data_IF_008638885330
#
_entry.id   IF_008638885330
#
_cell.length_a   1.000
_cell.length_b   1.000
_cell.length_c   1.000
_cell.angle_alpha   90.00
_cell.angle_beta   90.00
_cell.angle_gamma   90.00
#
_symmetry.space_group_name_H-M   'P 1'
#
loop_
_entity.id
_entity.type
_entity.pdbx_description
1 polymer ?
#
# COMPACT_ATOMS: atom_id res chain seq x y z
N UNK A 1 -22.56 14.94 -1.02
CA UNK A 1 -21.42 13.47 -0.79
C UNK A 1 -19.98 13.46 -0.53
N UNK A 2 -19.21 14.30 -2.14
CA UNK A 2 -18.00 14.27 -2.25
C UNK A 2 -17.02 15.24 -1.03
N UNK A 3 -17.59 16.07 -0.68
CA UNK A 3 -17.28 17.27 -0.09
C UNK A 3 -17.08 16.33 1.73
N UNK A 4 -17.56 15.86 1.82
CA UNK A 4 -17.99 15.14 3.51
C UNK A 4 -17.10 14.56 3.82
N UNK A 5 -16.15 13.69 2.71
CA UNK A 5 -15.49 12.19 2.55
C UNK A 5 -13.98 13.03 2.67
N UNK A 6 -14.25 14.07 1.61
CA UNK A 6 -12.49 15.05 1.98
C UNK A 6 -12.12 15.47 3.38
N UNK A 7 -13.61 16.12 3.68
CA UNK A 7 -13.84 16.36 5.48
C UNK A 7 -12.75 15.12 6.63
N UNK A 8 -13.58 14.19 6.23
CA UNK A 8 -13.34 12.79 6.75
C UNK A 8 -11.93 12.54 6.94
N UNK A 9 -11.33 12.76 5.59
CA UNK A 9 -10.18 12.14 5.11
C UNK A 9 -9.30 12.91 5.99
N UNK A 10 -9.57 14.11 5.76
CA UNK A 10 -7.89 15.22 5.92
C UNK A 10 -8.24 15.08 7.64
N UNK A 11 -9.59 14.77 8.44
CA UNK A 11 -9.48 14.53 10.20
C UNK A 11 -8.52 13.19 10.53
N UNK A 12 -9.11 12.09 9.65
CA UNK A 12 -8.21 11.12 9.67
C UNK A 12 -6.41 10.97 9.42
N UNK A 13 -6.16 11.80 8.64
CA UNK A 13 -4.90 12.21 8.00
C UNK A 13 -4.13 13.12 9.16
N UNK A 14 -4.86 13.57 9.95
CA UNK A 14 -4.59 14.79 10.74
C UNK A 14 -4.09 14.02 12.02
N UNK A 15 -4.80 13.12 12.28
CA UNK A 15 -4.46 12.10 13.56
C UNK A 15 -3.92 11.28 13.27
N UNK A 16 -3.79 10.44 12.22
CA UNK A 16 -3.17 9.25 11.82
C UNK A 16 -2.33 9.82 10.60
N UNK A 17 -1.06 10.31 10.58
CA UNK A 17 -0.67 10.31 9.39
C UNK A 17 -0.20 9.40 8.33
N UNK A 18 -1.77 8.73 7.65
CA UNK A 18 -1.50 8.00 6.39
C UNK A 18 -1.05 7.95 5.27
N UNK A 19 -0.95 9.80 4.78
CA UNK A 19 -0.48 9.53 3.65
C UNK A 19 1.11 9.90 3.97
N UNK A 20 1.72 10.10 5.21
CA UNK A 20 2.91 10.57 5.22
C UNK A 20 3.57 8.69 5.33
N UNK A 21 2.79 7.62 6.04
CA UNK A 21 3.35 6.33 6.57
C UNK A 21 3.42 6.45 5.16
N UNK A 22 2.45 5.84 4.18
CA UNK A 22 2.11 5.57 2.66
C UNK A 22 3.35 5.85 2.29
N UNK A 23 3.77 7.21 2.27
CA UNK A 23 4.81 8.25 1.00
C UNK A 23 6.18 7.53 1.99
N UNK A 24 6.43 6.90 2.91
CA UNK A 24 7.59 6.93 3.49
C UNK A 24 7.96 5.36 2.64
N UNK A 25 6.92 3.98 3.31
CA UNK A 25 7.20 2.72 2.84
C UNK A 25 6.45 2.61 1.84
N UNK A 26 5.56 3.10 0.92
CA UNK A 26 5.58 2.21 -0.14
C UNK A 26 5.90 3.47 -1.51
N UNK A 27 5.77 4.50 -1.72
CA UNK A 27 5.91 5.68 -2.64
C UNK A 27 7.34 6.05 -2.34
N UNK A 28 8.22 6.74 -1.72
CA UNK A 28 9.98 7.25 -1.50
C UNK A 28 10.44 6.08 -1.08
N UNK A 29 10.26 4.63 -0.76
CA UNK A 29 11.09 3.47 -0.58
C UNK A 29 11.98 3.11 -1.43
N UNK A 30 13.08 3.67 -1.68
CA UNK A 30 13.72 3.28 -2.58
C UNK A 30 14.80 2.02 -2.85
N UNK A 31 14.29 1.48 -3.81
CA UNK A 31 13.95 0.27 -4.66
C UNK A 31 15.46 0.08 -5.28
N UNK A 32 16.67 -0.91 -5.03
CA UNK A 32 17.72 -0.90 -5.92
C UNK A 32 17.48 -1.29 -7.33
N UNK A 33 17.89 -0.76 -8.14
CA UNK A 33 17.98 -0.40 -9.62
C UNK A 33 18.21 -1.72 -10.45
N UNK A 34 18.82 -2.71 -9.79
CA UNK A 34 19.21 -3.76 -9.68
C UNK A 34 18.85 -5.45 -9.93
N UNK A 35 17.19 -4.77 -9.39
CA UNK A 35 16.32 -5.99 -9.62
C UNK A 35 15.94 -7.20 -10.72
N UNK A 36 16.47 -8.38 -10.21
CA UNK A 36 16.10 -9.52 -11.26
C UNK A 36 14.75 -9.56 -10.96
N UNK A 37 14.60 -11.04 -11.96
CA UNK A 37 13.05 -11.42 -12.00
C UNK A 37 12.38 -12.05 -11.10
N UNK A 38 13.35 -12.63 -10.44
CA UNK A 38 12.70 -13.78 -9.27
C UNK A 38 12.40 -12.70 -8.05
N UNK A 39 12.60 -11.79 -8.12
CA UNK A 39 11.60 -10.50 -7.29
C UNK A 39 10.06 -10.77 -6.63
N UNK A 40 9.58 -10.58 -8.12
CA UNK A 40 8.30 -10.97 -8.91
C UNK A 40 7.79 -12.59 -8.03
N UNK A 41 8.34 -13.06 -7.95
CA UNK A 41 7.39 -14.17 -6.98
C UNK A 41 7.36 -13.94 -5.30
N UNK A 42 7.42 -13.30 -5.19
CA UNK A 42 7.32 -12.70 -3.43
C UNK A 42 6.03 -11.93 -3.70
N UNK A 43 6.29 -10.65 -4.84
CA UNK A 43 4.46 -10.47 -5.01
C UNK A 43 3.58 -11.51 -5.71
N UNK A 44 3.48 -12.32 -6.57
CA UNK A 44 3.08 -13.50 -6.43
C UNK A 44 2.39 -13.97 -5.38
N UNK A 45 3.64 -14.62 -4.52
CA UNK A 45 2.86 -15.29 -3.40
C UNK A 45 2.42 -14.23 -2.17
N UNK A 46 2.16 -12.97 -2.17
CA UNK A 46 1.09 -12.18 -1.38
C UNK A 46 0.01 -12.22 -2.44
N UNK A 47 -0.15 -12.36 -4.11
CA UNK A 47 -1.55 -12.33 -4.94
C UNK A 47 -2.17 -13.73 -4.49
N UNK A 48 -1.43 -14.93 -4.50
CA UNK A 48 -2.04 -16.36 -4.25
C UNK A 48 -2.10 -16.39 -2.87
N UNK A 49 -1.66 -15.84 -1.71
CA UNK A 49 -1.86 -16.22 -0.42
C UNK A 49 -3.47 -15.20 -0.33
N UNK A 50 -3.88 -14.11 -1.07
CA UNK A 50 -5.04 -13.86 -0.60
C UNK A 50 -5.86 -14.15 -1.64
N UNK A 51 -6.04 -15.04 -2.64
CA UNK A 51 -6.78 -15.84 -3.36
C UNK A 51 -6.71 -16.86 -2.64
N UNK A 52 -5.90 -17.58 -1.66
CA UNK A 52 -6.14 -18.56 -0.86
C UNK A 52 -7.08 -18.21 0.45
N UNK A 53 -7.29 -16.97 0.83
CA UNK A 53 -7.99 -16.80 1.62
C UNK A 53 -9.63 -16.29 1.26
N UNK A 54 -9.62 -15.29 0.42
CA UNK A 54 -10.92 -15.48 -0.59
C UNK A 54 -11.22 -16.61 -0.96
N UNK A 55 -10.73 -17.59 -1.36
CA UNK A 55 -11.70 -18.96 -2.09
C UNK A 55 -11.47 -19.95 -0.95
N UNK A 56 -10.55 -19.73 0.24
CA UNK A 56 -11.05 -21.04 0.89
C UNK A 56 -12.00 -21.00 1.38
#
# INVERSE_FOLDING_TARGET
MSEMVGKLFGWVNSRLPVSNTFERHLSKHPVPSKVNFWYLFGALASVVLIIQIVSG
#
